data_IF_238716243102
#
_entry.id   IF_238716243102
#
_cell.length_a   1.000
_cell.length_b   1.000
_cell.length_c   1.000
_cell.angle_alpha   90.00
_cell.angle_beta   90.00
_cell.angle_gamma   90.00
#
_symmetry.space_group_name_H-M   'P 1'
#
loop_
_entity.id
_entity.type
_entity.pdbx_description
1 polymer ?
#
# COMPACT_ATOMS: atom_id res chain seq x y z
N UNK A 1 2.13 -4.45 -1.90
CA UNK A 1 1.98 -3.17 -1.01
C UNK A 1 1.55 -2.58 -0.50
N UNK A 2 0.41 -2.80 0.37
CA UNK A 2 -0.87 -2.29 0.92
C UNK A 2 -1.84 -2.44 -0.34
N UNK A 3 -3.00 -1.53 0.56
CA UNK A 3 -3.99 -0.69 -0.41
C UNK A 3 -4.71 -1.76 -1.40
N UNK A 4 -5.05 -2.91 -1.36
CA UNK A 4 -5.55 -4.46 -2.22
C UNK A 4 -7.03 -4.58 -1.43
N UNK A 5 -7.34 -3.42 -0.56
CA UNK A 5 -8.65 -3.69 0.16
C UNK A 5 -9.32 -2.40 0.55
N UNK A 6 -9.90 -1.95 -0.22
CA UNK A 6 -10.24 -0.45 0.35
C UNK A 6 -11.09 -0.55 1.30
N UNK A 7 -11.28 0.14 2.02
CA UNK A 7 -11.83 0.50 3.78
C UNK A 7 -12.24 1.92 4.31
N UNK A 8 -12.03 2.96 3.25
CA UNK A 8 -12.56 3.96 3.56
C UNK A 8 -13.78 4.43 2.90
N UNK A 9 -14.38 4.04 1.91
CA UNK A 9 -14.83 4.79 1.19
C UNK A 9 -16.41 4.03 1.02
N UNK A 10 -15.70 2.58 1.21
CA UNK A 10 -16.38 1.55 1.46
C UNK A 10 -16.23 0.49 2.96
N UNK A 11 -16.96 -0.02 3.08
CA UNK A 11 -16.60 -1.08 4.09
C UNK A 11 -16.25 -2.15 3.67
N UNK A 12 -15.19 -2.71 3.61
CA UNK A 12 -14.32 -3.65 3.42
C UNK A 12 -15.23 -5.24 3.68
N UNK A 13 -15.44 -4.73 5.53
CA UNK A 13 -15.84 -5.87 6.15
C UNK A 13 -17.73 -6.02 5.64
N UNK A 14 -18.20 -5.12 5.22
CA UNK A 14 -19.29 -5.34 4.38
C UNK A 14 -19.46 -5.96 3.01
N UNK A 15 -18.64 -5.39 2.58
CA UNK A 15 -18.67 -6.22 0.75
C UNK A 15 -17.42 -7.72 0.62
N UNK A 16 -17.09 -7.99 2.13
CA UNK A 16 -16.70 -9.50 2.31
C UNK A 16 -17.74 -10.19 2.14
N UNK A 17 -18.78 -9.55 3.26
CA UNK A 17 -19.77 -10.34 3.54
C UNK A 17 -20.71 -10.81 2.23
N UNK A 18 -21.37 -9.39 1.76
CA UNK A 18 -22.03 -9.70 0.12
C UNK A 18 -21.48 -10.14 -0.85
N UNK A 19 -19.90 -10.14 -0.97
CA UNK A 19 -19.29 -10.65 -1.95
C UNK A 19 -18.12 -11.06 -1.85
N UNK A 20 -18.35 -12.13 -0.50
CA UNK A 20 -17.21 -13.40 -0.34
C UNK A 20 -16.70 -14.11 -1.57
N UNK A 21 -17.41 -14.14 -2.71
CA UNK A 21 -17.48 -15.05 -3.83
C UNK A 21 -16.22 -14.33 -4.65
N UNK A 22 -16.08 -12.82 -4.98
CA UNK A 22 -15.40 -11.64 -5.38
C UNK A 22 -14.03 -11.44 -4.64
N UNK A 23 -14.27 -11.59 -3.38
CA UNK A 23 -12.60 -11.72 -2.53
C UNK A 23 -12.09 -12.94 -2.89
N UNK A 24 -12.99 -14.01 -2.70
CA UNK A 24 -11.80 -15.45 -2.84
C UNK A 24 -11.56 -15.11 -4.40
N UNK A 25 -11.83 -15.14 -5.67
CA UNK A 25 -11.51 -15.10 -6.56
C UNK A 25 -10.50 -14.25 -6.69
N UNK A 26 -10.12 -13.02 -6.38
CA UNK A 26 -8.89 -11.83 -5.73
C UNK A 26 -7.96 -12.81 -5.39
N UNK A 27 -8.35 -13.46 -4.38
CA UNK A 27 -6.95 -13.91 -3.32
C UNK A 27 -6.47 -15.08 -3.72
N UNK A 28 -7.67 -16.24 -4.04
CA UNK A 28 -7.22 -17.84 -5.18
C UNK A 28 -5.89 -17.44 -5.90
N UNK A 29 -6.42 -16.14 -6.93
CA UNK A 29 -5.82 -15.93 -7.79
C UNK A 29 -3.61 -15.05 -6.86
N UNK A 30 -4.02 -14.42 -6.28
CA UNK A 30 -2.75 -14.10 -5.82
C UNK A 30 -2.18 -15.43 -4.56
N UNK A 31 -3.35 -16.25 -4.12
CA UNK A 31 -2.72 -17.74 -3.40
C UNK A 31 -1.84 -18.56 -4.37
N UNK A 32 -2.44 -18.22 -5.64
CA UNK A 32 -1.41 -19.25 -6.68
C UNK A 32 -0.09 -18.59 -7.41
N UNK A 33 -0.04 -17.52 -6.98
CA UNK A 33 1.43 -17.12 -7.22
C UNK A 33 2.76 -17.16 -6.78
N UNK A 34 1.88 -17.51 -4.90
CA UNK A 34 2.50 -18.36 -3.89
C UNK A 34 3.55 -19.49 -4.56
N UNK A 35 4.60 -20.30 -4.55
CA UNK A 35 4.84 -21.93 -4.33
C UNK A 35 4.13 -22.41 -3.55
N UNK A 36 4.01 -23.35 -3.25
CA UNK A 36 3.76 -24.35 -1.99
C UNK A 36 4.84 -23.96 -1.18
N UNK A 37 4.39 -23.73 0.37
CA UNK A 37 5.26 -22.78 0.95
C UNK A 37 6.17 -21.35 0.88
N UNK A 38 5.26 -20.69 0.35
CA UNK A 38 5.83 -19.86 -0.49
C UNK A 38 5.05 -18.80 0.75
N UNK A 39 6.67 -17.55 1.98
CA UNK A 39 5.76 -16.48 2.77
C UNK A 39 4.60 -15.49 2.05
N UNK A 40 3.33 -15.96 2.29
CA UNK A 40 2.37 -14.92 2.08
C UNK A 40 2.56 -13.62 2.91
N UNK A 41 2.33 -12.39 2.69
CA UNK A 41 2.97 -11.12 3.52
C UNK A 41 1.84 -10.03 3.35
N UNK A 42 1.34 -9.85 3.96
CA UNK A 42 0.38 -8.38 3.75
C UNK A 42 0.85 -7.22 4.73
N UNK A 43 1.54 -6.19 3.80
CA UNK A 43 1.50 -4.91 3.97
C UNK A 43 0.45 -4.16 4.09
N UNK A 44 -0.21 -3.67 5.12
CA UNK A 44 -0.70 -2.93 5.58
C UNK A 44 -0.71 -1.58 4.60
N UNK A 45 -1.49 -1.05 3.95
CA UNK A 45 -1.98 0.30 3.31
C UNK A 45 -2.80 1.08 4.03
N UNK A 46 -2.52 2.60 3.61
CA UNK A 46 -3.60 3.74 4.33
C UNK A 46 -4.99 3.45 4.27
N UNK A 47 -5.46 2.80 3.17
CA UNK A 47 -6.79 2.49 2.29
C UNK A 47 -7.13 1.04 2.93
N UNK A 48 -6.49 0.92 4.04
CA UNK A 48 -6.66 -0.94 4.17
C UNK A 48 -7.52 -0.40 5.69
N UNK A 49 -7.54 0.14 6.21
CA UNK A 49 -7.41 0.34 7.45
C UNK A 49 -8.37 1.95 8.13
N UNK A 50 -9.33 1.87 8.76
CA UNK A 50 -10.23 3.25 9.32
C UNK A 50 -9.34 3.22 10.58
N UNK A 51 -8.75 2.79 11.30
CA UNK A 51 -8.01 2.65 12.85
C UNK A 51 -6.87 3.12 13.30
N UNK A 52 -7.10 4.09 14.07
CA UNK A 52 -6.23 5.04 14.59
C UNK A 52 -5.07 3.65 14.89
N UNK A 53 -4.54 2.84 15.08
CA UNK A 53 -3.52 1.60 14.62
C UNK A 53 -2.67 1.27 13.53
N UNK A 54 -3.54 1.86 12.82
CA UNK A 54 -3.30 1.26 11.40
C UNK A 54 -3.61 -0.58 11.07
N UNK A 55 -4.87 -0.93 12.07
CA UNK A 55 -5.12 -2.38 11.82
C UNK A 55 -5.70 -2.42 11.10
N UNK A 56 -5.83 -3.69 10.14
CA UNK A 56 -7.26 -3.89 9.36
C UNK A 56 -8.43 -4.28 10.35
N UNK A 57 -9.44 -4.27 9.80
CA UNK A 57 -10.95 -4.78 10.62
C UNK A 57 -10.83 -6.22 10.86
N UNK A 58 -10.91 -6.44 11.99
CA UNK A 58 -10.38 -7.62 12.26
C UNK A 58 -11.29 -9.02 11.52
N UNK A 59 -12.45 -8.42 10.75
CA UNK A 59 -13.06 -9.70 10.16
C UNK A 59 -12.26 -9.85 8.68
N UNK A 60 -11.35 -8.67 8.17
CA UNK A 60 -10.19 -8.47 7.15
C UNK A 60 -9.36 -9.53 7.78
N UNK A 61 -8.61 -8.60 8.73
CA UNK A 61 -7.28 -9.63 9.50
C UNK A 61 -7.65 -11.31 9.72
N UNK A 62 -8.83 -11.65 10.16
CA UNK A 62 -9.33 -13.11 10.69
C UNK A 62 -9.29 -13.84 8.74
N UNK A 63 -9.82 -13.63 7.86
CA UNK A 63 -10.45 -14.03 6.43
C UNK A 63 -8.75 -13.89 5.92
N UNK A 64 -8.02 -12.69 5.97
CA UNK A 64 -6.20 -13.04 5.73
C UNK A 64 -5.69 -14.12 6.15
N UNK A 65 -5.27 -14.17 7.53
CA UNK A 65 -5.14 -15.64 8.46
C UNK A 65 -5.56 -16.82 8.17
N UNK A 66 -6.76 -16.93 8.17
CA UNK A 66 -7.50 -18.22 7.55
C UNK A 66 -6.73 -19.00 6.03
N UNK A 67 -6.16 -17.89 5.86
CA UNK A 67 -5.46 -18.33 4.20
C UNK A 67 -3.66 -17.69 4.64
N UNK A 68 -3.65 -18.47 5.63
CA UNK A 68 -2.02 -18.19 5.84
C UNK A 68 -1.53 -16.98 5.07
N UNK A 69 -1.95 -15.84 5.24
CA UNK A 69 -1.54 -14.49 4.69
C UNK A 69 -0.45 -13.81 6.19
N UNK A 70 0.55 -13.46 6.25
CA UNK A 70 1.44 -12.15 7.82
C UNK A 70 1.19 -11.45 7.15
N UNK A 71 0.31 -10.34 8.73
CA UNK A 71 0.14 -8.88 8.30
C UNK A 71 0.64 -7.94 9.07
N UNK A 72 1.43 -7.36 8.10
CA UNK A 72 2.50 -6.59 8.82
C UNK A 72 2.35 -5.25 8.40
N UNK A 73 3.34 -4.21 8.91
CA UNK A 73 3.31 -3.17 8.83
C UNK A 73 4.66 -2.71 8.47
N UNK A 74 5.57 -3.44 8.19
CA UNK A 74 6.85 -3.64 7.91
C UNK A 74 7.19 -5.02 7.77
N UNK A 75 8.30 -5.16 6.90
CA UNK A 75 8.74 -6.69 6.72
C UNK A 75 10.73 -6.04 6.35
N UNK A 76 11.56 -6.85 7.09
CA UNK A 76 12.73 -7.09 6.75
C UNK A 76 13.65 -8.16 6.78
N UNK A 77 14.72 -7.87 5.88
CA UNK A 77 15.75 -8.98 5.40
C UNK A 77 16.77 -8.67 5.49
N UNK A 78 17.91 -9.35 5.16
CA UNK A 78 19.60 -8.63 4.73
C UNK A 78 19.32 -7.46 3.36
N UNK A 79 18.73 -8.38 2.32
CA UNK A 79 18.33 -7.70 1.75
C UNK A 79 17.92 -6.54 1.06
N UNK A 80 16.75 -6.49 2.00
CA UNK A 80 15.45 -5.20 1.96
C UNK A 80 14.63 -4.97 2.99
N UNK A 81 14.18 -3.59 2.92
CA UNK A 81 12.85 -3.36 4.00
C UNK A 81 11.61 -3.01 2.85
N UNK A 82 10.53 -3.34 3.34
CA UNK A 82 9.41 -3.18 3.02
C UNK A 82 8.22 -2.78 3.89
N UNK A 83 7.79 -1.56 3.01
CA UNK A 83 6.47 -0.81 3.48
C UNK A 83 5.94 0.13 2.67
N UNK A 84 4.40 0.38 3.59
CA UNK A 84 4.04 0.73 2.47
C UNK A 84 3.85 1.75 1.82
N UNK A 85 4.44 3.15 2.97
CA UNK A 85 4.77 4.35 1.78
C UNK A 85 4.21 5.77 2.68
N UNK A 86 3.25 5.37 3.26
CA UNK A 86 2.51 6.52 4.18
C UNK A 86 3.25 7.53 4.94
N UNK A 87 3.80 6.35 5.77
CA UNK A 87 4.86 6.87 6.66
C UNK A 87 5.74 8.27 6.29
N UNK A 88 6.16 8.13 5.13
CA UNK A 88 6.95 9.50 4.15
C UNK A 88 6.34 10.63 4.10
N UNK A 89 4.85 10.74 3.97
CA UNK A 89 3.93 11.55 4.49
C UNK A 89 3.22 12.59 5.11
N UNK A 90 2.94 11.12 6.70
CA UNK A 90 2.71 11.47 7.64
C UNK A 90 2.42 10.48 8.52
N UNK A 91 2.86 11.31 9.71
CA UNK A 91 3.59 10.53 10.80
C UNK A 91 2.10 9.44 11.55
N UNK A 92 2.49 9.26 13.16
CA UNK A 92 1.08 8.31 13.49
C UNK A 92 0.19 9.31 14.27
N UNK A 93 0.65 10.60 14.91
CA UNK A 93 -0.41 11.64 15.69
C UNK A 93 -1.09 12.64 14.30
N UNK A 94 -0.06 12.88 13.28
CA UNK A 94 -1.02 13.09 11.72
C UNK A 94 -2.39 12.12 11.17
N UNK A 95 -2.02 10.86 11.61
CA UNK A 95 -3.09 9.54 11.01
C UNK A 95 -4.00 9.74 12.67
N UNK A 96 -3.68 9.71 13.21
CA UNK A 96 -4.50 9.95 14.42
C UNK A 96 -5.33 10.87 14.58
N UNK A 97 -5.11 11.69 14.26
CA UNK A 97 -5.70 13.26 14.12
C UNK A 97 -6.47 13.19 13.14
N UNK A 98 -5.98 12.82 11.55
CA UNK A 98 -7.07 12.54 10.45
C UNK A 98 -8.39 11.55 10.46
N UNK A 99 -7.93 10.54 10.93
CA UNK A 99 -8.85 9.49 11.44
C UNK A 99 -10.05 10.24 12.17
N UNK A 100 -9.45 10.59 13.50
CA UNK A 100 -10.95 11.17 14.23
C UNK A 100 -11.65 11.95 13.84
N UNK A 101 -10.98 12.88 12.78
CA UNK A 101 -11.68 14.37 12.32
C UNK A 101 -13.09 13.55 10.85
N UNK A 102 -12.04 12.88 10.13
CA UNK A 102 -13.04 11.64 9.01
C UNK A 102 -14.17 11.07 9.97
N UNK A 103 -13.91 10.21 10.78
CA UNK A 103 -14.85 9.54 11.71
C UNK A 103 -16.19 10.52 12.55
N UNK A 104 -15.44 11.61 12.65
CA UNK A 104 -16.48 12.65 13.13
C UNK A 104 -17.52 12.98 11.97
N UNK A 105 -16.64 13.17 10.85
CA UNK A 105 -17.26 14.10 9.88
C UNK A 105 -18.36 12.58 9.11
N UNK A 106 -18.32 11.58 8.93
CA UNK A 106 -18.39 10.51 8.70
C UNK A 106 -20.13 10.18 10.03
N UNK A 107 -19.82 10.40 10.77
CA UNK A 107 -21.12 10.35 11.75
C UNK A 107 -21.66 11.54 11.51
N UNK A 108 -21.70 12.83 11.16
CA UNK A 108 -22.62 13.81 10.77
C UNK A 108 -23.44 13.75 9.23
N UNK A 109 -22.17 13.09 8.25
CA UNK A 109 -22.61 12.90 7.33
C UNK A 109 -23.85 11.86 7.09
N UNK A 110 -24.37 11.55 8.36
CA UNK A 110 -25.60 10.80 8.56
C UNK A 110 -26.97 11.42 8.63
N UNK A 111 -26.68 12.67 8.68
CA UNK A 111 -27.83 13.57 9.42
C UNK A 111 -27.58 14.51 8.12
N UNK A 112 -26.59 15.08 7.42
CA UNK A 112 -26.00 16.00 6.40
C UNK A 112 -25.47 15.32 5.47
N UNK A 113 -26.05 14.82 4.43
CA UNK A 113 -25.20 14.00 3.17
C UNK A 113 -24.67 14.68 2.39
N UNK A 114 -24.55 15.99 2.07
CA UNK A 114 -24.04 17.20 1.67
C UNK A 114 -22.08 17.03 2.62
N UNK A 115 -22.33 16.77 3.59
CA UNK A 115 -21.09 16.51 4.29
C UNK A 115 -20.04 15.50 4.00
N UNK A 116 -21.13 14.46 3.06
CA UNK A 116 -20.04 13.31 2.84
C UNK A 116 -18.77 14.10 1.67
N UNK A 117 -19.12 14.60 0.79
CA UNK A 117 -18.67 15.27 -0.37
C UNK A 117 -17.30 16.05 0.79
N UNK A 118 -17.54 16.88 1.91
CA UNK A 118 -16.55 17.38 2.08
C UNK A 118 -15.86 16.23 3.15
N UNK A 119 -16.13 15.21 3.66
CA UNK A 119 -14.98 14.20 4.29
C UNK A 119 -14.11 13.48 2.90
N UNK A 120 -15.33 13.28 1.73
CA UNK A 120 -14.25 12.62 0.39
C UNK A 120 -12.75 13.83 0.35
N UNK A 121 -13.06 15.20 0.04
CA UNK A 121 -12.21 16.12 -0.25
C UNK A 121 -11.46 16.21 1.25
N UNK A 122 -11.58 15.91 2.48
CA UNK A 122 -10.89 16.20 3.62
C UNK A 122 -9.39 14.80 3.54
N UNK A 123 -10.03 13.53 3.15
CA UNK A 123 -9.30 12.41 2.77
C UNK A 123 -8.27 13.08 1.48
N UNK A 124 -9.07 13.25 0.66
CA UNK A 124 -8.20 13.54 -0.10
C UNK A 124 -7.37 14.44 -0.19
N UNK A 125 -7.19 15.77 0.43
CA UNK A 125 -6.03 16.39 0.70
C UNK A 125 -5.12 15.88 2.16
N UNK A 126 -5.42 15.51 2.90
CA UNK A 126 -4.75 14.91 4.13
C UNK A 126 -4.14 13.40 4.02
N UNK A 127 -4.97 12.67 3.35
CA UNK A 127 -4.59 10.94 2.99
C UNK A 127 -3.83 10.58 2.13
N UNK A 128 -3.92 10.81 0.84
CA UNK A 128 -4.44 10.15 -0.66
C UNK A 128 -3.67 11.35 -2.07
N UNK A 129 -3.77 12.15 -1.44
CA UNK A 129 -3.24 13.42 -2.72
C UNK A 129 -1.97 14.47 -2.59
N UNK A 130 -1.25 13.59 -1.95
CA UNK A 130 -0.05 13.94 -1.18
C UNK A 130 1.49 13.91 -2.10
N UNK A 131 1.03 12.53 -3.34
CA UNK A 131 1.70 12.42 -4.06
C UNK A 131 3.04 13.06 -4.55
N UNK A 132 4.19 12.94 -3.96
CA UNK A 132 5.07 14.22 -5.03
C UNK A 132 5.14 14.38 -6.41
N UNK A 133 5.10 15.10 -6.90
CA UNK A 133 5.14 15.50 -8.43
C UNK A 133 5.96 16.30 -8.91
N UNK A 134 7.37 17.03 -8.31
CA UNK A 134 8.53 17.15 -9.02
C UNK A 134 9.66 16.21 -8.39
N UNK A 135 10.64 16.40 -9.43
CA UNK A 135 11.93 15.87 -9.18
C UNK A 135 11.92 15.93 -7.60
N UNK A 136 12.54 17.10 -6.84
CA UNK A 136 12.86 17.41 -5.70
C UNK A 136 11.72 17.11 -4.46
N UNK A 137 10.56 17.09 -4.77
CA UNK A 137 9.20 16.15 -3.64
C UNK A 137 9.43 15.26 -3.81
N UNK A 138 10.15 14.06 -4.60
CA UNK A 138 10.24 12.72 -5.02
C UNK A 138 11.18 12.54 -4.17
N UNK A 139 12.65 12.99 -4.48
CA UNK A 139 13.48 12.65 -3.66
C UNK A 139 13.21 13.43 -1.79
N UNK A 140 13.02 14.20 -1.91
CA UNK A 140 12.09 14.70 -0.14
C UNK A 140 12.12 13.80 0.33
N UNK A 141 10.60 13.09 0.23
CA UNK A 141 9.87 12.12 0.28
C UNK A 141 10.68 10.90 0.69
N UNK A 142 11.37 9.83 -0.25
CA UNK A 142 12.15 9.05 -0.56
C UNK A 142 13.21 8.80 0.64
N UNK A 143 14.03 10.00 0.75
CA UNK A 143 14.90 10.67 1.46
C UNK A 143 14.71 10.56 3.16
N UNK A 144 13.19 10.92 3.27
CA UNK A 144 12.48 10.88 4.67
C UNK A 144 12.28 9.59 4.61
N UNK A 145 11.21 8.55 3.61
CA UNK A 145 11.00 7.60 3.89
C UNK A 145 12.66 6.34 4.38
N UNK A 146 13.15 6.65 3.26
CA UNK A 146 15.06 5.83 4.02
C UNK A 146 14.61 5.92 5.30
N UNK A 147 14.71 7.17 5.99
CA UNK A 147 15.41 7.50 7.18
C UNK A 147 14.58 7.01 8.24
N UNK A 148 12.81 6.79 8.31
CA UNK A 148 12.12 6.45 9.00
C UNK A 148 12.06 5.09 9.20
N UNK A 149 12.28 4.63 8.30
CA UNK A 149 12.24 3.08 7.71
C UNK A 149 13.99 2.58 8.35
N UNK A 150 14.88 2.99 9.43
CA UNK A 150 15.99 2.66 8.80
C UNK A 150 16.71 1.77 7.86
N UNK A 151 16.86 2.16 6.48
CA UNK A 151 16.64 1.59 5.22
C UNK A 151 18.29 1.03 4.92
N UNK A 152 19.17 2.11 6.26
CA UNK A 152 20.73 1.64 5.86
C UNK A 152 20.98 0.82 4.68
N UNK A 153 21.89 -0.03 4.46
CA UNK A 153 22.29 -0.54 2.78
C UNK A 153 21.27 -1.25 2.32
N UNK A 154 19.86 -1.55 3.36
CA UNK A 154 18.97 -2.45 2.32
C UNK A 154 18.03 -1.42 1.06
N UNK A 155 17.56 -2.20 0.10
CA UNK A 155 16.44 -1.62 -0.90
C UNK A 155 15.07 -1.60 -0.03
N UNK A 156 15.05 -0.58 -0.02
CA UNK A 156 13.67 -0.20 0.39
C UNK A 156 12.50 -0.14 -1.22
N UNK A 157 11.92 -0.99 -0.31
CA UNK A 157 10.11 -1.39 -1.24
C UNK A 157 9.23 -0.75 -0.65
N UNK A 158 8.80 -0.09 -1.58
CA UNK A 158 7.21 0.61 -0.98
C UNK A 158 6.46 1.01 -2.42
N UNK A 159 5.04 1.17 -1.63
CA UNK A 159 3.83 1.70 -2.44
C UNK A 159 3.34 3.00 -2.36
N UNK A 160 2.02 3.17 -2.16
CA UNK A 160 1.47 4.52 -1.68
C UNK A 160 1.51 5.39 -2.67
N UNK A 161 2.58 6.04 -3.32
CA UNK A 161 2.69 7.23 -4.46
C UNK A 161 2.24 7.04 -5.73
N UNK A 162 1.66 5.61 -5.92
CA UNK A 162 0.85 5.33 -7.41
C UNK A 162 1.93 5.64 -8.43
N UNK A 163 3.09 5.85 -8.11
CA UNK A 163 4.31 5.84 -9.65
C UNK A 163 4.99 4.98 -9.72
N UNK A 164 4.98 4.05 -10.59
CA UNK A 164 5.82 2.85 -10.51
C UNK A 164 7.79 3.26 -11.00
N UNK A 165 9.06 3.20 -10.32
CA UNK A 165 9.78 4.07 -10.17
C UNK A 165 10.83 3.14 -9.46
N UNK A 166 12.07 3.55 -9.96
CA UNK A 166 13.50 3.08 -9.34
C UNK A 166 14.17 4.33 -9.08
N UNK A 167 14.82 4.10 -7.88
CA UNK A 167 15.76 5.37 -7.57
C UNK A 167 16.94 4.70 -7.02
N UNK A 168 17.94 4.21 -8.01
CA UNK A 168 19.50 3.53 -7.45
C UNK A 168 20.03 3.97 -6.69
N UNK A 169 20.62 5.04 -6.56
CA UNK A 169 21.35 5.78 -5.85
C UNK A 169 20.49 6.11 -4.32
N UNK A 170 19.35 6.21 -4.44
CA UNK A 170 19.04 5.87 -2.62
C UNK A 170 18.54 4.91 -2.43
N UNK A 171 18.59 3.22 -3.46
CA UNK A 171 18.40 2.23 -3.30
C UNK A 171 16.72 1.72 -3.03
N UNK A 172 16.11 2.82 -3.93
CA UNK A 172 14.53 2.89 -3.39
C UNK A 172 13.54 1.87 -4.70
N UNK A 173 12.97 1.27 -4.65
CA UNK A 173 12.25 0.79 -5.19
C UNK A 173 10.43 1.29 -4.71
N UNK A 174 9.20 2.04 -5.98
CA UNK A 174 8.10 1.86 -5.50
C UNK A 174 7.57 0.99 -6.61
N UNK A 175 6.25 -0.22 -6.36
CA UNK A 175 5.79 -0.98 -7.27
C UNK A 175 4.71 -0.70 -7.68
N UNK A 176 4.33 1.06 -7.68
CA UNK A 176 3.58 1.37 -8.29
C UNK A 176 1.71 1.58 -7.78
N UNK A 177 0.77 1.61 -8.35
CA UNK A 177 -0.79 0.95 -8.52
C UNK A 177 -1.09 0.01 -9.67
N UNK A 178 -2.20 -0.58 -9.29
CA UNK A 178 -2.75 -1.59 -10.33
C UNK A 178 -3.81 -0.81 -11.47
N UNK A 179 -3.79 0.81 -10.87
CA UNK A 179 -4.67 1.26 -11.69
C UNK A 179 -3.99 2.32 -12.72
N UNK A 180 -2.95 3.04 -12.33
CA UNK A 180 -2.47 3.82 -13.22
C UNK A 180 -0.60 3.27 -13.91
N UNK A 181 -0.10 2.46 -12.82
CA UNK A 181 0.70 2.10 -13.21
C UNK A 181 1.11 0.55 -13.59
N UNK A 182 -0.14 -0.39 -13.27
CA UNK A 182 -0.20 -2.02 -13.36
C UNK A 182 0.98 -2.64 -13.62
N UNK A 183 1.88 -2.63 -12.65
CA UNK A 183 2.94 -2.97 -12.39
C UNK A 183 3.39 -3.64 -11.31
N UNK A 184 4.87 -4.92 -11.17
CA UNK A 184 5.21 -5.47 -10.13
C UNK A 184 6.33 -5.91 -10.45
N UNK A 185 6.94 -6.14 -9.08
CA UNK A 185 8.76 -6.13 -8.88
C UNK A 185 8.92 -7.27 -8.43
N UNK A 186 9.54 -8.44 -9.47
CA UNK A 186 10.53 -9.74 -8.68
C UNK A 186 11.70 -9.32 -8.23
N UNK A 187 11.72 -10.07 -7.44
CA UNK A 187 13.53 -10.54 -6.87
C UNK A 187 13.64 -11.82 -7.01
N UNK A 188 14.95 -11.83 -7.44
CA UNK A 188 15.97 -13.23 -7.97
C UNK A 188 17.32 -12.52 -7.14
N UNK A 189 17.52 -13.41 -5.80
CA UNK A 189 18.14 -12.76 -5.07
C UNK A 189 18.81 -11.57 -4.82
N UNK A 190 19.89 -11.05 -5.13
CA UNK A 190 19.91 -9.16 -5.50
C UNK A 190 19.10 -8.59 -6.53
N UNK A 191 18.78 -9.34 -7.35
CA UNK A 191 18.49 -8.33 -8.33
C UNK A 191 16.59 -8.17 -8.71
N UNK A 192 16.41 -6.98 -8.70
CA UNK A 192 15.32 -6.47 -8.58
C UNK A 192 15.07 -5.96 -10.26
N UNK A 193 13.69 -6.41 -10.59
CA UNK A 193 13.06 -6.56 -12.00
C UNK A 193 12.18 -5.74 -12.09
N UNK A 194 11.90 -4.86 -11.91
CA UNK A 194 10.56 -4.20 -12.58
C UNK A 194 9.87 -4.52 -13.54
N UNK A 195 8.11 -4.88 -13.38
CA UNK A 195 7.60 -5.21 -14.84
C UNK A 195 6.49 -4.46 -14.63
N UNK A 196 5.73 -3.83 -16.15
CA UNK A 196 4.64 -3.53 -16.17
C UNK A 196 3.63 -3.69 -17.33
N UNK A 197 2.58 -3.79 -17.10
CA UNK A 197 1.35 -4.29 -18.10
C UNK A 197 1.35 -3.61 -19.01
N UNK A 198 1.85 -3.67 -20.25
CA UNK A 198 1.27 -2.53 -21.00
C UNK A 198 0.10 -3.18 -21.99
N UNK A 199 -0.20 -4.25 -21.95
CA UNK A 199 -1.71 -4.61 -22.41
C UNK A 199 -2.06 -5.93 -21.44
N UNK A 200 -3.63 -6.25 -21.54
CA UNK A 200 -3.62 -7.54 -21.27
C UNK A 200 -2.64 -8.59 -21.40
N UNK A 201 -2.17 -8.88 -20.51
CA UNK A 201 -1.29 -10.45 -20.31
C UNK A 201 0.64 -9.79 -21.20
N UNK A 202 0.42 -8.89 -21.56
CA UNK A 202 1.77 -8.19 -21.99
C UNK A 202 2.39 -7.41 -21.09
N UNK A 203 3.64 -7.92 -20.78
CA UNK A 203 4.70 -7.47 -20.41
C UNK A 203 6.02 -6.93 -20.57
N UNK A 204 6.58 -5.48 -20.52
CA UNK A 204 7.43 -4.62 -20.48
C UNK A 204 8.10 -4.52 -19.21
N UNK A 205 9.74 -5.08 -19.04
CA UNK A 205 10.42 -4.97 -18.46
C UNK A 205 10.81 -3.22 -18.42
N UNK A 206 10.85 -2.61 -17.12
CA UNK A 206 11.04 -1.22 -17.00
C UNK A 206 12.24 -1.00 -16.66
N UNK A 207 12.82 -1.55 -15.64
CA UNK A 207 13.94 -1.33 -15.14
C UNK A 207 14.36 -2.74 -15.00
N UNK A 208 16.12 -3.35 -14.26
CA UNK A 208 16.66 -4.00 -13.55
C UNK A 208 17.62 -3.21 -12.78
N UNK A 209 17.55 -3.96 -11.38
CA UNK A 209 18.48 -3.17 -10.04
C UNK A 209 19.23 -4.54 -10.18
N UNK A 210 20.63 -3.91 -9.77
CA UNK A 210 21.35 -5.30 -8.76
C UNK A 210 22.05 -4.69 -7.47
N UNK A 211 21.12 -5.01 -6.21
CA UNK A 211 21.85 -4.68 -4.98
C UNK A 211 23.19 -5.01 -5.17
N UNK A 212 24.45 -4.66 -4.75
CA UNK A 212 25.67 -4.72 -4.60
C UNK A 212 26.42 -4.64 -2.69
#
# INVERSE_FOLDING_TARGET
MGDIIENWFFSAVRKLKKSKKRFNKLFDRLDSLSALDGNKIYIVGNHDSTSYLMNLPPKIERYLRERNWKICKKIENETLIAVHGHQGQYNRFTWIGSIFILRFLHMIALFLPNLFRFSEAFYQKHLNRQDPATTEEIFKYYERLSRITHQNDKVLISGHTHDFLCIPHLKIINTGDWVKSNSFVLQDDFRFIGAKMNKRGEFSKEFIYKHQ
#
